data_IF_567461734860
#
_entry.id   IF_567461734860
#
_cell.length_a   1.000
_cell.length_b   1.000
_cell.length_c   1.000
_cell.angle_alpha   90.00
_cell.angle_beta   90.00
_cell.angle_gamma   90.00
#
_symmetry.space_group_name_H-M   'P 1'
#
loop_
_entity.id
_entity.type
_entity.pdbx_description
1 polymer ?
2 non-polymer ?
3 non-polymer ?
4 non-polymer ?
5 water ?
#
# COMPACT_ATOMS: atom_id res chain seq x y z
N UNK A 13 14.97 10.19 -20.00
CA UNK A 13 14.91 10.99 -18.79
C UNK A 13 14.43 10.14 -17.61
N UNK A 14 14.98 10.42 -16.43
CA UNK A 14 14.64 9.64 -15.24
C UNK A 14 13.30 10.08 -14.68
N UNK A 15 12.75 9.22 -13.81
CA UNK A 15 11.47 9.50 -13.16
C UNK A 15 11.52 10.81 -12.39
N UNK A 16 10.46 11.60 -12.50
CA UNK A 16 10.32 12.85 -11.75
C UNK A 16 9.33 12.58 -10.61
N UNK A 17 9.76 12.63 -9.35
CA UNK A 17 8.85 12.34 -8.24
C UNK A 17 7.72 13.33 -8.18
N UNK A 18 6.47 12.87 -8.03
CA UNK A 18 5.35 13.79 -7.86
C UNK A 18 5.48 14.57 -6.57
N UNK A 19 4.70 15.64 -6.39
CA UNK A 19 4.73 16.37 -5.11
C UNK A 19 4.23 15.50 -3.97
N UNK A 20 4.66 15.85 -2.77
CA UNK A 20 4.34 15.08 -1.57
C UNK A 20 2.89 15.34 -1.14
N UNK A 21 2.21 14.26 -0.75
CA UNK A 21 0.86 14.38 -0.21
C UNK A 21 0.93 14.91 1.22
N UNK A 22 -0.21 15.33 1.78
CA UNK A 22 -0.19 15.88 3.14
C UNK A 22 0.19 14.83 4.17
N UNK A 23 0.94 15.26 5.18
CA UNK A 23 1.28 14.45 6.34
C UNK A 23 0.75 15.15 7.58
N UNK A 24 -0.02 14.44 8.38
CA UNK A 24 -0.60 14.98 9.60
C UNK A 24 0.01 14.29 10.81
N UNK A 25 0.30 15.08 11.84
CA UNK A 25 0.87 14.59 13.10
C UNK A 25 -0.09 15.01 14.21
N UNK A 26 -1.20 14.29 14.38
CA UNK A 26 -2.21 14.72 15.33
C UNK A 26 -1.71 14.68 16.77
N UNK A 27 -2.20 15.62 17.57
CA UNK A 27 -1.97 15.58 19.00
C UNK A 27 -2.71 14.39 19.60
N UNK A 28 -2.45 14.13 20.89
CA UNK A 28 -3.19 13.08 21.57
C UNK A 28 -4.68 13.37 21.62
N UNK A 29 -5.06 14.65 21.67
CA UNK A 29 -6.47 15.02 21.65
C UNK A 29 -7.08 14.75 20.27
N UNK A 30 -6.38 15.17 19.21
CA UNK A 30 -6.88 14.94 17.85
C UNK A 30 -6.87 13.44 17.50
N UNK A 31 -6.02 12.67 18.15
CA UNK A 31 -5.90 11.23 17.89
C UNK A 31 -6.97 10.41 18.58
N UNK A 32 -7.95 11.05 19.24
CA UNK A 32 -8.91 10.31 20.04
C UNK A 32 -9.86 9.50 19.17
N UNK A 33 -10.30 10.07 18.04
CA UNK A 33 -11.30 9.43 17.20
C UNK A 33 -10.85 9.49 15.74
N UNK A 34 -10.64 8.35 15.08
CA UNK A 34 -10.19 8.41 13.68
C UNK A 34 -11.18 9.06 12.73
N UNK A 35 -12.46 8.66 12.78
CA UNK A 35 -13.43 9.22 11.86
C UNK A 35 -13.62 10.72 12.08
N UNK A 36 -13.55 11.17 13.33
CA UNK A 36 -13.62 12.60 13.60
C UNK A 36 -12.42 13.33 13.02
N UNK A 37 -11.23 12.75 13.16
CA UNK A 37 -10.02 13.38 12.63
C UNK A 37 -10.03 13.38 11.10
N UNK A 38 -10.41 12.27 10.48
CA UNK A 38 -10.45 12.19 9.03
C UNK A 38 -11.47 13.18 8.48
N UNK A 39 -12.59 13.37 9.19
CA UNK A 39 -13.57 14.36 8.76
C UNK A 39 -13.04 15.78 8.83
N UNK A 40 -12.15 16.07 9.78
CA UNK A 40 -11.60 17.42 9.91
C UNK A 40 -10.55 17.69 8.84
N UNK A 41 -9.71 16.71 8.52
CA UNK A 41 -8.68 16.91 7.50
C UNK A 41 -9.23 16.82 6.08
N UNK A 42 -10.50 16.43 5.93
CA UNK A 42 -11.08 16.18 4.62
C UNK A 42 -10.93 17.35 3.63
N UNK A 43 -11.17 18.61 4.01
CA UNK A 43 -11.04 19.70 3.01
C UNK A 43 -9.71 19.73 2.29
N UNK A 44 -8.62 19.37 2.96
CA UNK A 44 -7.33 19.30 2.29
C UNK A 44 -7.05 17.93 1.69
N UNK A 45 -7.26 16.87 2.46
CA UNK A 45 -6.84 15.54 2.03
C UNK A 45 -7.65 15.03 0.85
N UNK A 46 -8.92 15.42 0.74
CA UNK A 46 -9.70 14.97 -0.41
C UNK A 46 -9.26 15.67 -1.70
N UNK A 47 -8.51 16.77 -1.59
CA UNK A 47 -7.94 17.42 -2.76
C UNK A 47 -6.63 16.80 -3.20
N UNK A 48 -6.07 15.86 -2.41
CA UNK A 48 -4.87 15.14 -2.80
C UNK A 48 -5.11 13.64 -2.94
N UNK A 49 -6.30 13.16 -2.61
CA UNK A 49 -6.60 11.73 -2.76
C UNK A 49 -6.09 10.86 -1.64
N UNK A 50 -4.80 10.98 -1.30
CA UNK A 50 -4.21 10.23 -0.20
C UNK A 50 -3.58 11.20 0.78
N UNK A 51 -3.44 10.73 2.02
CA UNK A 51 -2.71 11.48 3.03
C UNK A 51 -2.07 10.50 3.99
N UNK A 52 -1.07 10.99 4.71
CA UNK A 52 -0.33 10.18 5.68
C UNK A 52 -0.57 10.72 7.07
N UNK A 53 -0.73 9.83 8.04
CA UNK A 53 -1.03 10.19 9.41
C UNK A 53 0.00 9.53 10.31
N UNK A 54 0.78 10.34 11.03
CA UNK A 54 1.76 9.84 11.97
C UNK A 54 1.16 9.84 13.37
N UNK A 55 0.97 8.68 14.00
CA UNK A 55 0.44 8.66 15.38
C UNK A 55 1.41 9.33 16.34
N UNK A 56 0.95 9.70 17.54
CA UNK A 56 1.86 10.24 18.54
C UNK A 56 3.01 9.28 18.82
N UNK A 57 4.12 9.85 19.31
CA UNK A 57 5.37 9.10 19.40
C UNK A 57 5.21 7.84 20.25
N UNK A 58 4.47 7.93 21.34
CA UNK A 58 4.36 6.81 22.27
C UNK A 58 3.33 5.77 21.85
N UNK A 59 2.57 6.01 20.78
CA UNK A 59 1.57 5.05 20.32
C UNK A 59 2.28 4.01 19.46
N UNK A 60 2.55 2.84 20.05
CA UNK A 60 3.24 1.76 19.36
C UNK A 60 2.55 0.43 19.66
N UNK A 61 1.66 -0.03 18.79
CA UNK A 61 0.99 -1.31 19.04
C UNK A 61 1.96 -2.45 18.85
N UNK A 62 1.77 -3.56 19.56
CA UNK A 62 2.60 -4.75 19.32
C UNK A 62 2.21 -5.40 18.01
N UNK A 63 3.07 -6.30 17.54
CA UNK A 63 2.77 -7.12 16.38
C UNK A 63 2.19 -8.44 16.86
N UNK A 64 0.96 -8.74 16.45
CA UNK A 64 0.16 -9.80 17.08
C UNK A 64 -0.15 -10.96 16.15
N UNK A 65 0.51 -11.08 15.00
CA UNK A 65 0.27 -12.21 14.13
C UNK A 65 0.91 -13.47 14.71
N UNK A 66 0.37 -14.63 14.30
CA UNK A 66 0.93 -15.92 14.69
C UNK A 66 2.15 -16.18 13.80
N UNK A 67 3.31 -15.68 14.26
CA UNK A 67 4.52 -15.75 13.45
C UNK A 67 5.00 -17.19 13.29
N UNK A 68 4.81 -18.01 14.33
CA UNK A 68 5.31 -19.38 14.29
C UNK A 68 4.70 -20.18 13.14
N UNK A 69 3.43 -19.92 12.83
CA UNK A 69 2.71 -20.67 11.81
C UNK A 69 2.46 -19.88 10.53
N UNK A 70 2.96 -18.65 10.45
CA UNK A 70 2.68 -17.80 9.28
C UNK A 70 3.36 -18.37 8.05
N UNK A 71 2.57 -18.91 7.13
CA UNK A 71 3.08 -19.47 5.88
C UNK A 71 2.17 -19.04 4.74
N UNK A 72 2.76 -18.77 3.58
CA UNK A 72 2.00 -18.27 2.45
C UNK A 72 2.75 -18.52 1.15
N UNK A 73 2.01 -18.56 0.05
CA UNK A 73 2.58 -18.65 -1.28
C UNK A 73 2.33 -17.33 -2.01
N UNK A 74 3.34 -16.48 -2.17
CA UNK A 74 3.10 -15.16 -2.77
C UNK A 74 2.89 -15.25 -4.27
N UNK A 75 2.23 -14.23 -4.80
CA UNK A 75 2.01 -14.15 -6.24
C UNK A 75 3.27 -13.64 -6.93
N UNK A 76 3.47 -14.09 -8.16
CA UNK A 76 4.63 -13.71 -8.95
C UNK A 76 4.27 -12.47 -9.77
N UNK A 77 5.14 -11.48 -9.78
CA UNK A 77 4.90 -10.21 -10.47
C UNK A 77 6.03 -9.93 -11.45
N UNK A 78 5.70 -9.86 -12.74
CA UNK A 78 6.65 -9.47 -13.78
C UNK A 78 6.44 -7.98 -14.05
N UNK A 79 7.45 -7.17 -13.72
CA UNK A 79 7.29 -5.72 -13.73
C UNK A 79 6.92 -5.20 -15.11
N UNK A 80 7.49 -5.79 -16.17
CA UNK A 80 7.33 -5.27 -17.52
C UNK A 80 6.35 -6.10 -18.36
N UNK A 81 5.37 -6.75 -17.71
CA UNK A 81 4.49 -7.66 -18.44
C UNK A 81 3.65 -6.94 -19.48
N UNK A 82 3.27 -5.69 -19.24
CA UNK A 82 2.50 -4.95 -20.24
C UNK A 82 3.39 -4.51 -21.39
N UNK A 83 4.56 -3.96 -21.09
CA UNK A 83 5.47 -3.53 -22.14
C UNK A 83 5.91 -4.71 -23.01
N UNK A 84 6.02 -5.91 -22.42
CA UNK A 84 6.41 -7.10 -23.17
C UNK A 84 5.33 -7.58 -24.13
N UNK A 85 4.24 -6.84 -24.29
CA UNK A 85 3.21 -7.18 -25.26
C UNK A 85 3.66 -6.78 -26.65
N UNK A 99 4.79 -18.98 -11.15
CA UNK A 99 5.10 -20.20 -10.42
C UNK A 99 4.92 -19.98 -8.92
N UNK A 100 5.27 -20.98 -8.11
CA UNK A 100 4.91 -20.99 -6.70
C UNK A 100 6.11 -21.40 -5.86
N UNK A 101 6.35 -20.65 -4.78
CA UNK A 101 7.24 -21.05 -3.70
C UNK A 101 6.54 -20.72 -2.39
N UNK A 102 6.54 -21.64 -1.45
CA UNK A 102 5.95 -21.41 -0.15
C UNK A 102 7.00 -20.82 0.79
N UNK A 103 6.63 -19.77 1.51
CA UNK A 103 7.53 -19.09 2.42
C UNK A 103 6.92 -19.04 3.82
N UNK A 104 7.79 -18.93 4.81
CA UNK A 104 7.43 -18.37 6.11
C UNK A 104 7.76 -16.87 6.10
N UNK A 105 7.32 -16.17 7.13
CA UNK A 105 7.68 -14.76 7.25
C UNK A 105 9.19 -14.59 7.26
N UNK A 106 9.90 -15.50 7.94
CA UNK A 106 11.35 -15.39 8.03
C UNK A 106 12.02 -15.70 6.69
N UNK A 107 11.63 -16.80 6.05
CA UNK A 107 12.28 -17.19 4.80
C UNK A 107 11.94 -16.22 3.67
N UNK A 108 10.75 -15.61 3.70
CA UNK A 108 10.44 -14.57 2.73
C UNK A 108 11.30 -13.34 2.96
N UNK A 109 11.52 -12.98 4.23
CA UNK A 109 12.38 -11.84 4.52
C UNK A 109 13.82 -12.06 4.11
N UNK A 110 14.31 -13.29 4.30
CA UNK A 110 15.66 -13.61 3.84
C UNK A 110 15.75 -13.54 2.32
N UNK A 111 14.75 -14.05 1.62
CA UNK A 111 14.72 -13.91 0.16
C UNK A 111 14.63 -12.45 -0.24
N UNK A 112 13.81 -11.66 0.45
CA UNK A 112 13.60 -10.27 0.07
C UNK A 112 14.85 -9.44 0.27
N UNK A 113 15.50 -9.59 1.42
CA UNK A 113 16.72 -8.84 1.68
C UNK A 113 17.84 -9.27 0.74
N UNK A 114 17.95 -10.56 0.46
CA UNK A 114 18.98 -11.03 -0.46
C UNK A 114 18.76 -10.47 -1.87
N UNK A 115 17.50 -10.41 -2.31
CA UNK A 115 17.21 -9.86 -3.64
C UNK A 115 17.65 -8.40 -3.73
N UNK A 116 17.25 -7.59 -2.75
CA UNK A 116 17.52 -6.16 -2.83
C UNK A 116 19.00 -5.86 -2.68
N UNK A 117 19.66 -6.50 -1.71
CA UNK A 117 21.08 -6.26 -1.51
C UNK A 117 21.90 -6.70 -2.72
N UNK A 118 21.49 -7.79 -3.37
CA UNK A 118 22.17 -8.22 -4.58
C UNK A 118 21.89 -7.27 -5.75
N UNK A 119 20.65 -6.80 -5.87
CA UNK A 119 20.30 -5.96 -7.01
C UNK A 119 21.06 -4.63 -6.99
N UNK A 120 21.14 -3.99 -5.82
CA UNK A 120 21.78 -2.69 -5.70
C UNK A 120 23.23 -2.77 -5.22
N UNK A 121 23.72 -3.96 -4.88
CA UNK A 121 25.12 -4.15 -4.46
C UNK A 121 25.46 -3.27 -3.25
N UNK A 122 24.56 -3.24 -2.28
CA UNK A 122 24.75 -2.47 -1.06
C UNK A 122 23.75 -2.96 -0.02
N UNK A 123 23.98 -2.69 1.27
CA UNK A 123 23.01 -3.09 2.29
C UNK A 123 21.64 -2.50 2.02
N UNK A 124 20.60 -3.24 2.41
CA UNK A 124 19.24 -2.90 2.00
C UNK A 124 18.83 -1.54 2.55
N UNK A 125 19.25 -1.23 3.79
CA UNK A 125 18.86 0.03 4.42
C UNK A 125 19.62 1.22 3.87
N UNK A 126 20.65 1.01 3.05
CA UNK A 126 21.45 2.08 2.49
C UNK A 126 20.99 2.51 1.11
N UNK A 127 20.03 1.80 0.51
CA UNK A 127 19.54 2.15 -0.82
C UNK A 127 18.59 3.33 -0.69
N UNK A 128 18.86 4.46 -1.34
CA UNK A 128 17.96 5.61 -1.24
C UNK A 128 16.58 5.29 -1.80
N UNK A 129 15.55 5.80 -1.13
CA UNK A 129 14.19 5.58 -1.59
C UNK A 129 13.97 6.15 -2.98
N UNK A 130 14.66 7.24 -3.32
CA UNK A 130 14.51 7.81 -4.66
C UNK A 130 15.11 6.92 -5.73
N UNK A 131 16.14 6.14 -5.39
CA UNK A 131 16.75 5.24 -6.36
C UNK A 131 15.84 4.04 -6.65
N UNK A 132 15.30 3.42 -5.61
CA UNK A 132 14.35 2.32 -5.80
C UNK A 132 13.17 2.79 -6.63
N UNK A 133 12.68 4.01 -6.36
CA UNK A 133 11.57 4.56 -7.12
C UNK A 133 11.95 4.75 -8.59
N UNK A 134 13.10 5.37 -8.84
CA UNK A 134 13.53 5.57 -10.21
C UNK A 134 13.75 4.24 -10.92
N UNK A 135 14.33 3.26 -10.22
CA UNK A 135 14.61 1.97 -10.86
C UNK A 135 13.34 1.18 -11.10
N UNK A 136 12.37 1.28 -10.19
CA UNK A 136 11.11 0.57 -10.36
C UNK A 136 10.42 0.97 -11.66
N UNK A 137 10.29 2.28 -11.90
CA UNK A 137 9.57 2.73 -13.08
C UNK A 137 10.37 2.53 -14.35
N UNK A 138 11.71 2.50 -14.26
CA UNK A 138 12.51 2.12 -15.42
C UNK A 138 12.26 0.67 -15.80
N UNK A 139 12.17 -0.21 -14.80
CA UNK A 139 11.99 -1.64 -15.07
C UNK A 139 10.59 -1.94 -15.60
N UNK A 140 9.58 -1.18 -15.17
CA UNK A 140 8.22 -1.41 -15.62
C UNK A 140 8.11 -1.20 -17.13
N UNK A 141 8.88 -0.28 -17.68
CA UNK A 141 8.84 0.02 -19.12
C UNK A 141 10.03 -0.55 -19.87
N UNK A 142 10.90 -1.31 -19.22
CA UNK A 142 12.09 -1.83 -19.87
C UNK A 142 11.75 -3.09 -20.66
N UNK A 143 12.17 -3.10 -21.94
CA UNK A 143 12.03 -4.30 -22.76
C UNK A 143 13.29 -5.15 -22.76
N UNK A 144 14.42 -4.60 -22.32
CA UNK A 144 15.70 -5.31 -22.35
C UNK A 144 16.00 -6.03 -21.05
N UNK A 145 15.27 -5.74 -19.97
CA UNK A 145 15.53 -6.31 -18.66
C UNK A 145 14.22 -6.78 -18.05
N UNK A 146 14.12 -8.08 -17.77
CA UNK A 146 12.92 -8.67 -17.19
C UNK A 146 13.20 -9.00 -15.73
N UNK A 147 12.63 -8.21 -14.83
CA UNK A 147 12.76 -8.41 -13.39
C UNK A 147 11.45 -8.98 -12.86
N UNK A 148 11.56 -10.01 -12.01
CA UNK A 148 10.41 -10.73 -11.48
C UNK A 148 10.54 -10.79 -9.97
N UNK A 149 9.50 -10.39 -9.25
CA UNK A 149 9.48 -10.39 -7.80
C UNK A 149 8.23 -11.13 -7.33
N UNK A 150 8.05 -11.19 -6.00
CA UNK A 150 6.94 -11.90 -5.39
C UNK A 150 6.29 -11.02 -4.33
N UNK A 151 4.98 -11.14 -4.18
CA UNK A 151 4.21 -10.29 -3.27
C UNK A 151 3.25 -11.16 -2.49
N UNK A 152 3.37 -11.14 -1.16
CA UNK A 152 2.41 -11.83 -0.32
C UNK A 152 1.16 -10.98 -0.13
N UNK A 153 0.24 -11.03 -1.10
CA UNK A 153 -0.85 -10.08 -1.16
C UNK A 153 -2.23 -10.69 -0.89
N UNK A 154 -2.36 -12.01 -0.94
CA UNK A 154 -3.65 -12.68 -0.74
C UNK A 154 -3.69 -13.34 0.63
N UNK A 155 -3.65 -12.52 1.67
CA UNK A 155 -3.58 -13.01 3.05
C UNK A 155 -4.65 -12.29 3.87
N UNK A 156 -5.69 -13.01 4.25
CA UNK A 156 -6.69 -12.47 5.16
C UNK A 156 -6.19 -12.47 6.59
N UNK A 157 -6.65 -11.49 7.37
CA UNK A 157 -6.35 -11.48 8.80
C UNK A 157 -6.99 -12.65 9.54
N UNK A 158 -7.94 -13.36 8.90
CA UNK A 158 -8.53 -14.53 9.53
C UNK A 158 -7.59 -15.73 9.49
N UNK A 159 -6.64 -15.75 8.57
CA UNK A 159 -5.76 -16.91 8.41
C UNK A 159 -4.85 -17.07 9.62
N UNK A 160 -4.02 -16.06 9.90
CA UNK A 160 -3.05 -16.14 10.99
C UNK A 160 -3.22 -15.02 12.01
N UNK A 161 -4.35 -14.31 11.99
CA UNK A 161 -4.58 -13.22 12.90
C UNK A 161 -4.22 -11.88 12.32
N UNK A 162 -4.72 -10.83 12.95
CA UNK A 162 -4.39 -9.47 12.55
C UNK A 162 -3.04 -9.06 13.13
N UNK A 163 -2.41 -8.08 12.49
CA UNK A 163 -1.20 -7.51 13.04
C UNK A 163 -1.45 -6.76 14.34
N UNK A 164 -2.66 -6.25 14.51
CA UNK A 164 -3.07 -5.61 15.74
C UNK A 164 -3.57 -6.65 16.74
N UNK A 165 -3.44 -6.40 18.04
CA UNK A 165 -4.05 -7.29 19.03
C UNK A 165 -5.57 -7.16 18.99
N UNK A 166 -6.25 -8.30 19.11
CA UNK A 166 -7.70 -8.37 19.03
C UNK A 166 -8.21 -9.20 20.21
N UNK A 167 -9.17 -8.64 20.94
CA UNK A 167 -9.75 -9.31 22.11
C UNK A 167 -10.80 -10.32 21.65
N UNK A 168 -10.32 -11.36 20.96
CA UNK A 168 -11.19 -12.44 20.50
C UNK A 168 -10.91 -13.76 21.20
N UNK A 169 -9.91 -13.81 22.07
CA UNK A 169 -9.60 -15.01 22.83
C UNK A 169 -8.74 -16.02 22.10
N UNK A 170 -8.29 -15.73 20.89
CA UNK A 170 -7.47 -16.65 20.12
C UNK A 170 -5.97 -16.48 20.39
N UNK A 171 -5.57 -15.43 21.10
CA UNK A 171 -4.16 -15.18 21.37
C UNK A 171 -4.06 -14.27 22.58
N UNK A 172 -3.04 -14.52 23.41
CA UNK A 172 -2.90 -13.78 24.66
C UNK A 172 -2.64 -12.30 24.39
N UNK A 173 -3.15 -11.45 25.28
CA UNK A 173 -2.98 -10.01 25.21
C UNK A 173 -2.51 -9.52 26.57
N UNK A 174 -1.31 -8.94 26.61
CA UNK A 174 -0.79 -8.39 27.86
C UNK A 174 -1.57 -7.13 28.25
N UNK A 175 -1.58 -6.78 29.53
CA UNK A 175 -2.31 -5.57 29.94
C UNK A 175 -1.86 -4.31 29.21
N UNK A 176 -0.55 -4.16 28.97
CA UNK A 176 -0.05 -2.99 28.27
C UNK A 176 -0.48 -2.95 26.81
N UNK A 177 -1.05 -4.02 26.29
CA UNK A 177 -1.49 -4.10 24.90
C UNK A 177 -3.00 -3.96 24.74
N UNK A 178 -3.75 -3.89 25.84
CA UNK A 178 -5.20 -3.85 25.74
C UNK A 178 -5.68 -2.56 25.09
N UNK A 179 -5.01 -1.44 25.38
CA UNK A 179 -5.42 -0.17 24.79
C UNK A 179 -5.34 -0.21 23.27
N UNK A 180 -4.43 -1.00 22.72
CA UNK A 180 -4.34 -1.12 21.27
C UNK A 180 -5.40 -2.06 20.71
N UNK A 181 -5.82 -3.06 21.49
CA UNK A 181 -6.93 -3.91 21.08
C UNK A 181 -8.24 -3.14 21.06
N UNK A 182 -8.34 -2.09 21.88
CA UNK A 182 -9.55 -1.28 21.98
C UNK A 182 -9.45 0.04 21.21
N UNK A 183 -8.30 0.34 20.63
CA UNK A 183 -8.11 1.61 19.95
C UNK A 183 -8.98 1.72 18.71
N UNK A 184 -9.50 2.92 18.46
CA UNK A 184 -10.23 3.18 17.23
C UNK A 184 -9.35 3.13 16.00
N UNK A 185 -8.04 3.28 16.16
CA UNK A 185 -7.11 3.17 15.05
C UNK A 185 -6.70 1.73 14.77
N UNK A 186 -7.02 0.80 15.66
CA UNK A 186 -6.96 -0.62 15.33
C UNK A 186 -7.88 -0.88 14.15
N UNK A 187 -7.29 -1.34 13.03
CA UNK A 187 -8.07 -1.53 11.80
C UNK A 187 -9.22 -2.51 11.98
N UNK A 188 -9.14 -3.39 12.98
CA UNK A 188 -10.25 -4.29 13.25
C UNK A 188 -11.44 -3.58 13.89
N UNK A 189 -11.26 -2.34 14.34
CA UNK A 189 -12.31 -1.57 14.99
C UNK A 189 -12.84 -0.44 14.11
N UNK A 190 -12.46 -0.40 12.83
CA UNK A 190 -13.01 0.58 11.93
C UNK A 190 -14.42 0.18 11.51
N UNK A 191 -15.35 1.13 11.35
CA UNK A 191 -16.69 0.78 10.88
C UNK A 191 -16.66 0.36 9.42
N UNK A 192 -17.33 -0.75 9.13
CA UNK A 192 -17.24 -1.37 7.80
C UNK A 192 -18.62 -1.59 7.19
N UNK A 193 -19.68 -1.36 7.97
CA UNK A 193 -21.04 -1.60 7.52
C UNK A 193 -21.61 -0.33 6.90
N UNK A 194 -21.96 -0.41 5.61
CA UNK A 194 -22.55 0.72 4.91
C UNK A 194 -24.07 0.66 4.99
N UNK A 195 -24.69 1.83 4.99
CA UNK A 195 -26.14 1.92 5.07
C UNK A 195 -26.77 1.47 3.76
N UNK A 196 -27.78 0.60 3.86
CA UNK A 196 -28.49 0.10 2.69
C UNK A 196 -29.99 0.01 2.96
N UNK A 209 -16.44 -8.26 6.71
CA UNK A 209 -15.30 -7.53 6.20
C UNK A 209 -14.19 -7.42 7.25
N UNK A 210 -13.03 -7.98 6.94
CA UNK A 210 -11.90 -7.98 7.87
C UNK A 210 -10.69 -7.41 7.15
N UNK A 211 -9.69 -6.94 7.89
CA UNK A 211 -8.48 -6.41 7.24
C UNK A 211 -7.72 -7.49 6.50
N UNK A 212 -6.97 -7.05 5.49
CA UNK A 212 -6.10 -7.92 4.70
C UNK A 212 -4.64 -7.52 4.93
N UNK A 213 -3.75 -8.50 4.76
CA UNK A 213 -2.34 -8.33 5.06
C UNK A 213 -1.51 -8.37 3.77
N UNK A 214 -0.41 -7.63 3.78
CA UNK A 214 0.48 -7.56 2.62
C UNK A 214 1.92 -7.69 3.10
N UNK A 215 2.58 -8.76 2.69
CA UNK A 215 4.00 -8.96 2.96
C UNK A 215 4.76 -8.57 1.70
N UNK A 216 5.49 -7.46 1.75
CA UNK A 216 6.13 -6.92 0.58
C UNK A 216 7.62 -7.20 0.51
N UNK A 217 8.16 -7.12 -0.70
CA UNK A 217 9.59 -7.08 -0.96
C UNK A 217 9.87 -5.93 -1.92
N UNK A 218 11.15 -5.69 -2.16
CA UNK A 218 11.52 -4.63 -3.09
C UNK A 218 10.91 -4.88 -4.47
N UNK A 219 10.22 -3.87 -4.99
CA UNK A 219 9.60 -3.79 -6.31
C UNK A 219 8.23 -4.45 -6.37
N UNK A 220 7.78 -5.15 -5.32
CA UNK A 220 6.40 -5.64 -5.29
C UNK A 220 5.45 -4.44 -5.27
N UNK A 221 4.34 -4.56 -5.99
CA UNK A 221 3.58 -3.35 -6.30
C UNK A 221 2.09 -3.67 -6.41
N UNK A 222 1.29 -2.60 -6.40
CA UNK A 222 -0.14 -2.66 -6.67
C UNK A 222 -0.47 -1.54 -7.65
N UNK A 223 -1.25 -1.87 -8.68
CA UNK A 223 -1.49 -0.93 -9.77
C UNK A 223 -2.68 -0.01 -9.45
N UNK A 224 -2.97 0.89 -10.37
CA UNK A 224 -3.99 1.92 -10.14
C UNK A 224 -5.37 1.32 -9.98
N UNK A 225 -6.07 1.73 -8.92
CA UNK A 225 -7.42 1.23 -8.67
C UNK A 225 -8.12 2.15 -7.69
N UNK A 226 -9.45 2.02 -7.65
CA UNK A 226 -10.26 2.57 -6.58
C UNK A 226 -10.95 1.41 -5.88
N UNK A 227 -11.55 1.70 -4.73
CA UNK A 227 -12.16 0.67 -3.91
C UNK A 227 -13.59 0.38 -4.38
N UNK A 228 -14.06 -0.82 -4.05
CA UNK A 228 -15.46 -1.15 -4.29
C UNK A 228 -16.36 -0.19 -3.53
N UNK A 229 -17.45 0.22 -4.17
CA UNK A 229 -18.40 1.19 -3.61
C UNK A 229 -17.75 2.55 -3.37
N UNK A 230 -16.61 2.82 -4.01
CA UNK A 230 -15.87 4.07 -3.83
C UNK A 230 -15.54 4.30 -2.35
N UNK A 231 -15.22 3.22 -1.64
CA UNK A 231 -15.04 3.30 -0.20
C UNK A 231 -13.73 3.99 0.16
N UNK A 232 -13.69 4.55 1.37
CA UNK A 232 -12.43 4.90 1.99
C UNK A 232 -11.58 3.64 2.19
N UNK A 233 -10.30 3.83 2.39
CA UNK A 233 -9.43 2.76 2.86
C UNK A 233 -8.40 3.36 3.81
N UNK A 234 -8.02 2.57 4.82
CA UNK A 234 -6.97 2.94 5.75
C UNK A 234 -5.93 1.83 5.77
N UNK A 235 -4.67 2.22 5.80
CA UNK A 235 -3.54 1.30 5.62
C UNK A 235 -2.51 1.59 6.69
N UNK A 236 -2.01 0.53 7.34
CA UNK A 236 -1.03 0.67 8.41
C UNK A 236 0.17 -0.22 8.11
N UNK A 237 1.35 0.36 8.16
CA UNK A 237 2.59 -0.39 7.96
C UNK A 237 3.11 -0.81 9.33
N UNK A 238 2.99 -2.11 9.64
CA UNK A 238 3.38 -2.60 10.96
C UNK A 238 4.88 -2.50 11.17
N UNK A 239 5.67 -2.94 10.20
CA UNK A 239 7.12 -2.87 10.29
C UNK A 239 7.72 -3.03 8.90
N UNK A 240 9.01 -2.76 8.80
CA UNK A 240 9.76 -3.00 7.60
C UNK A 240 10.10 -1.72 6.86
N UNK A 241 10.62 -1.90 5.65
CA UNK A 241 11.00 -0.78 4.81
C UNK A 241 9.77 -0.08 4.24
N UNK A 242 9.89 1.17 3.81
CA UNK A 242 8.70 1.96 3.48
C UNK A 242 7.91 1.40 2.30
N UNK A 243 6.65 1.81 2.25
CA UNK A 243 5.76 1.56 1.13
C UNK A 243 5.52 2.89 0.42
N UNK A 244 5.89 2.96 -0.85
CA UNK A 244 5.77 4.19 -1.63
C UNK A 244 4.40 4.24 -2.29
N UNK A 245 3.72 5.38 -2.14
CA UNK A 245 2.35 5.55 -2.60
C UNK A 245 2.25 6.61 -3.68
N UNK A 246 1.24 6.47 -4.53
CA UNK A 246 0.83 7.52 -5.45
C UNK A 246 -0.69 7.63 -5.39
N UNK A 247 -1.19 8.84 -5.37
CA UNK A 247 -2.62 9.06 -5.24
C UNK A 247 -3.10 10.17 -6.16
N UNK A 248 -4.37 10.04 -6.56
CA UNK A 248 -5.02 11.03 -7.42
C UNK A 248 -6.31 11.47 -6.74
N UNK A 249 -6.56 12.78 -6.60
CA UNK A 249 -7.81 13.22 -5.98
C UNK A 249 -9.02 12.81 -6.79
N UNK A 250 -10.15 12.63 -6.08
CA UNK A 250 -11.36 12.12 -6.72
C UNK A 250 -11.88 13.07 -7.80
N UNK A 251 -11.61 14.37 -7.69
CA UNK A 251 -12.09 15.30 -8.71
C UNK A 251 -11.38 15.10 -10.04
N UNK A 252 -10.30 14.33 -10.07
CA UNK A 252 -9.60 14.01 -11.31
C UNK A 252 -9.78 12.55 -11.73
N UNK A 253 -10.77 11.87 -11.15
CA UNK A 253 -10.98 10.45 -11.44
C UNK A 253 -11.27 10.22 -12.92
N UNK A 254 -12.15 11.05 -13.50
CA UNK A 254 -12.47 10.89 -14.92
C UNK A 254 -11.27 11.20 -15.80
N UNK A 255 -10.45 12.18 -15.41
CA UNK A 255 -9.26 12.49 -16.18
C UNK A 255 -8.31 11.30 -16.23
N UNK A 256 -8.12 10.62 -15.10
CA UNK A 256 -7.26 9.44 -15.08
C UNK A 256 -7.83 8.34 -15.97
N UNK A 257 -9.13 8.04 -15.81
CA UNK A 257 -9.74 6.98 -16.60
C UNK A 257 -9.70 7.30 -18.08
N UNK A 258 -9.78 8.57 -18.45
CA UNK A 258 -9.63 8.96 -19.85
C UNK A 258 -8.22 8.68 -20.36
N UNK A 259 -7.21 9.07 -19.57
CA UNK A 259 -5.83 8.80 -19.96
C UNK A 259 -5.59 7.30 -20.07
N UNK A 260 -6.17 6.52 -19.16
CA UNK A 260 -6.04 5.06 -19.22
C UNK A 260 -6.54 4.53 -20.56
N UNK A 261 -7.82 4.75 -20.86
CA UNK A 261 -8.41 4.20 -22.07
C UNK A 261 -7.66 4.64 -23.33
N UNK A 262 -7.05 5.84 -23.30
CA UNK A 262 -6.29 6.30 -24.46
C UNK A 262 -4.98 5.54 -24.60
N UNK A 263 -4.28 5.32 -23.49
CA UNK A 263 -2.92 4.78 -23.54
C UNK A 263 -2.81 3.33 -23.11
N UNK A 264 -3.78 2.80 -22.36
CA UNK A 264 -3.72 1.40 -21.98
C UNK A 264 -3.78 0.52 -23.22
N UNK A 265 -3.26 -0.71 -23.12
CA UNK A 265 -3.31 -1.62 -24.27
C UNK A 265 -4.72 -1.73 -24.85
N UNK A 266 -4.80 -1.62 -26.18
CA UNK A 266 -6.10 -1.65 -26.85
C UNK A 266 -6.83 -2.96 -26.59
N UNK A 267 -6.09 -4.07 -26.43
CA UNK A 267 -6.73 -5.35 -26.16
C UNK A 267 -7.49 -5.33 -24.84
N UNK A 268 -7.05 -4.52 -23.88
CA UNK A 268 -7.71 -4.39 -22.59
C UNK A 268 -8.59 -3.15 -22.49
N UNK A 269 -8.77 -2.43 -23.60
CA UNK A 269 -9.49 -1.16 -23.55
C UNK A 269 -10.95 -1.35 -23.19
N UNK A 270 -11.62 -2.31 -23.84
CA UNK A 270 -13.05 -2.53 -23.66
C UNK A 270 -13.38 -3.37 -22.43
N UNK A 271 -12.41 -3.66 -21.58
CA UNK A 271 -12.70 -4.50 -20.43
C UNK A 271 -13.40 -3.70 -19.33
N UNK A 272 -14.31 -4.34 -18.58
CA UNK A 272 -14.91 -3.67 -17.43
C UNK A 272 -13.85 -3.19 -16.45
N UNK A 273 -14.20 -2.13 -15.70
CA UNK A 273 -13.23 -1.52 -14.79
C UNK A 273 -12.70 -2.53 -13.79
N UNK A 274 -13.55 -3.43 -13.30
CA UNK A 274 -13.12 -4.37 -12.27
C UNK A 274 -12.07 -5.34 -12.81
N UNK A 275 -12.09 -5.62 -14.10
CA UNK A 275 -11.06 -6.45 -14.72
C UNK A 275 -9.87 -5.63 -15.20
N UNK A 276 -10.12 -4.45 -15.76
CA UNK A 276 -9.03 -3.62 -16.25
C UNK A 276 -8.10 -3.22 -15.11
N UNK A 277 -8.65 -2.95 -13.93
CA UNK A 277 -7.85 -2.53 -12.79
C UNK A 277 -6.99 -3.66 -12.22
N UNK A 278 -7.03 -4.85 -12.83
CA UNK A 278 -6.02 -5.87 -12.52
C UNK A 278 -4.71 -5.58 -13.22
N UNK A 279 -4.70 -4.74 -14.25
CA UNK A 279 -3.51 -4.50 -15.07
C UNK A 279 -3.38 -3.02 -15.43
N UNK A 280 -3.91 -2.14 -14.59
CA UNK A 280 -3.83 -0.70 -14.85
C UNK A 280 -2.51 -0.14 -14.32
N UNK A 281 -1.42 -0.58 -14.94
CA UNK A 281 -0.08 -0.12 -14.60
C UNK A 281 0.24 1.09 -15.46
N UNK A 282 0.61 2.20 -14.83
CA UNK A 282 0.94 3.42 -15.57
C UNK A 282 1.90 4.28 -14.77
N UNK A 283 2.94 4.76 -15.44
CA UNK A 283 3.91 5.64 -14.82
C UNK A 283 3.23 6.94 -14.37
N UNK A 284 3.44 7.38 -13.13
CA UNK A 284 2.78 8.62 -12.69
C UNK A 284 3.14 9.83 -13.53
N UNK A 285 4.34 9.88 -14.12
CA UNK A 285 4.71 11.02 -14.95
C UNK A 285 3.85 11.09 -16.21
N UNK A 286 3.42 9.93 -16.72
CA UNK A 286 2.53 9.93 -17.89
C UNK A 286 1.20 10.59 -17.54
N UNK A 287 0.65 10.25 -16.38
CA UNK A 287 -0.57 10.91 -15.92
C UNK A 287 -0.35 12.40 -15.71
N UNK A 288 0.80 12.77 -15.13
CA UNK A 288 1.09 14.18 -14.89
C UNK A 288 1.24 14.96 -16.19
N UNK A 289 1.85 14.34 -17.21
CA UNK A 289 1.97 15.00 -18.50
C UNK A 289 0.60 15.29 -19.11
N UNK A 290 -0.39 14.45 -18.82
CA UNK A 290 -1.75 14.65 -19.31
C UNK A 290 -2.60 15.48 -18.35
N UNK A 291 -1.97 16.22 -17.44
CA UNK A 291 -2.69 17.11 -16.56
C UNK A 291 -3.38 16.46 -15.39
N UNK A 292 -3.08 15.21 -15.09
CA UNK A 292 -3.68 14.54 -13.93
C UNK A 292 -2.86 14.88 -12.69
N UNK A 293 -3.46 15.46 -11.65
CA UNK A 293 -2.71 15.71 -10.41
C UNK A 293 -2.38 14.39 -9.70
N UNK A 294 -1.10 14.22 -9.37
CA UNK A 294 -0.62 13.03 -8.69
C UNK A 294 0.22 13.46 -7.49
N UNK A 295 0.01 12.81 -6.35
CA UNK A 295 0.79 13.04 -5.15
C UNK A 295 1.42 11.73 -4.69
N UNK A 296 2.57 11.84 -4.04
CA UNK A 296 3.32 10.68 -3.58
C UNK A 296 3.56 10.75 -2.08
N UNK A 297 3.97 9.62 -1.51
CA UNK A 297 4.49 9.60 -0.14
C UNK A 297 5.24 8.30 0.08
N UNK A 298 6.19 8.34 1.02
CA UNK A 298 6.83 7.14 1.54
C UNK A 298 6.23 6.85 2.90
N UNK A 299 5.43 5.79 2.98
CA UNK A 299 4.81 5.37 4.22
C UNK A 299 5.82 4.54 5.01
N UNK A 300 6.27 5.06 6.14
CA UNK A 300 7.24 4.37 6.96
C UNK A 300 6.54 3.55 8.04
N UNK A 301 7.32 2.70 8.71
CA UNK A 301 6.77 1.82 9.72
C UNK A 301 6.10 2.62 10.83
N UNK A 302 4.89 2.19 11.20
CA UNK A 302 4.13 2.86 12.23
C UNK A 302 3.25 4.00 11.76
N UNK A 303 3.14 4.22 10.45
CA UNK A 303 2.38 5.33 9.89
C UNK A 303 1.18 4.81 9.12
N UNK A 304 0.11 5.62 9.12
CA UNK A 304 -1.11 5.31 8.40
C UNK A 304 -1.15 6.05 7.07
N UNK A 305 -1.82 5.43 6.09
CA UNK A 305 -2.19 6.09 4.85
C UNK A 305 -3.69 5.92 4.65
N UNK A 306 -4.39 7.03 4.44
CA UNK A 306 -5.83 7.03 4.20
C UNK A 306 -6.06 7.40 2.74
N UNK A 307 -6.88 6.61 2.05
CA UNK A 307 -7.32 6.92 0.70
C UNK A 307 -8.78 7.35 0.76
N UNK A 308 -9.10 8.43 0.09
CA UNK A 308 -10.45 9.00 0.15
C UNK A 308 -11.33 8.42 -0.94
N UNK A 309 -12.65 8.62 -0.86
CA UNK A 309 -13.55 7.97 -1.82
C UNK A 309 -13.20 8.31 -3.26
N UNK A 310 -13.10 7.26 -4.08
CA UNK A 310 -12.83 7.38 -5.51
C UNK A 310 -11.48 8.04 -5.78
N UNK A 311 -10.54 7.91 -4.85
CA UNK A 311 -9.18 8.39 -5.05
C UNK A 311 -8.34 7.24 -5.60
N UNK A 312 -7.99 7.32 -6.89
CA UNK A 312 -7.13 6.31 -7.48
C UNK A 312 -5.78 6.30 -6.80
N UNK A 313 -5.26 5.09 -6.54
CA UNK A 313 -3.96 4.98 -5.89
C UNK A 313 -3.22 3.77 -6.41
N UNK A 314 -1.90 3.84 -6.29
CA UNK A 314 -1.01 2.75 -6.70
C UNK A 314 0.28 2.92 -5.90
N UNK A 315 1.15 1.92 -5.99
CA UNK A 315 2.41 2.01 -5.26
C UNK A 315 3.24 0.76 -5.36
N UNK A 316 4.35 0.78 -4.62
CA UNK A 316 5.28 -0.33 -4.57
C UNK A 316 5.99 -0.30 -3.23
N UNK A 317 6.63 -1.42 -2.89
CA UNK A 317 7.34 -1.55 -1.63
C UNK A 317 8.84 -1.37 -1.82
N UNK A 318 9.45 -0.60 -0.91
CA UNK A 318 10.89 -0.38 -0.94
C UNK A 318 11.68 -1.61 -0.51
N UNK A 319 11.07 -2.50 0.25
CA UNK A 319 11.77 -3.69 0.70
C UNK A 319 10.86 -4.55 1.54
N UNK A 320 11.47 -5.43 2.32
CA UNK A 320 10.73 -6.33 3.19
C UNK A 320 9.90 -5.54 4.20
N UNK A 321 8.59 -5.69 4.15
CA UNK A 321 7.71 -4.99 5.08
C UNK A 321 6.41 -5.77 5.25
N UNK A 322 5.55 -5.23 6.12
CA UNK A 322 4.31 -5.91 6.50
C UNK A 322 3.23 -4.85 6.70
N UNK A 323 2.16 -4.92 5.92
CA UNK A 323 1.11 -3.92 5.95
C UNK A 323 -0.24 -4.58 6.21
N UNK A 324 -1.18 -3.77 6.71
CA UNK A 324 -2.54 -4.20 6.97
C UNK A 324 -3.48 -3.12 6.47
N UNK A 325 -4.56 -3.53 5.80
CA UNK A 325 -5.45 -2.57 5.14
C UNK A 325 -6.90 -3.03 5.28
N UNK A 326 -7.81 -2.07 5.31
CA UNK A 326 -9.23 -2.36 5.35
C UNK A 326 -9.98 -1.17 4.77
N UNK A 327 -11.10 -1.45 4.11
CA UNK A 327 -12.01 -0.41 3.67
C UNK A 327 -13.00 -0.09 4.80
N UNK A 328 -13.34 1.18 4.94
CA UNK A 328 -14.24 1.60 6.00
C UNK A 328 -15.24 2.61 5.48
N UNK A 329 -16.33 2.77 6.23
CA UNK A 329 -17.41 3.67 5.89
C UNK A 329 -17.50 4.80 6.91
N UNK A 330 -18.00 5.94 6.47
CA UNK A 330 -18.18 7.10 7.34
C UNK A 330 -19.65 7.44 7.50
X LIG B 1 -6.18 -6.82 -4.84
X LIG B 1 -7.68 -3.96 -7.91
X LIG B 1 -8.34 -3.74 -5.50
X LIG B 1 -4.88 -3.07 -3.37
X LIG B 1 -4.22 -2.15 -2.51
X LIG B 1 -3.01 -2.73 -2.18
X LIG B 1 -0.81 -2.68 -0.94
X LIG B 1 -3.73 -0.27 -1.25
X LIG B 1 -2.46 -5.87 -5.99
X LIG B 1 -1.86 -5.76 -7.23
X LIG B 1 -2.49 -5.05 -8.23
X LIG B 1 -3.71 -4.46 -7.98
X LIG B 1 -4.30 -4.57 -6.74
X LIG B 1 -3.68 -5.28 -5.71
X LIG B 1 -4.34 -5.42 -4.34
X LIG B 1 -4.04 -4.17 -3.50
X LIG B 1 -2.14 -2.05 -1.34
X LIG B 1 -2.52 -0.83 -0.88
X LIG B 1 -2.95 -3.95 -2.79
X LIG B 1 -4.59 -0.92 -2.06
X LIG B 1 -5.75 -5.53 -4.51
X LIG B 1 -0.14 -2.18 0.01
X LIG B 1 -0.36 -3.68 -1.56
X LIG B 1 -1.61 -6.80 -4.72
X LIG B 1 -7.54 -6.71 -5.54
X LIG B 1 -7.50 -5.79 -6.70
X LIG B 1 -7.22 -5.00 -8.67
X LIG B 1 -7.10 -6.13 -7.93
X LIG B 1 -7.86 -4.47 -6.66
X LIG C 1 -6.63 0.01 -2.38
X LIG D 1 -15.96 0.70 -7.90
X LIG D 1 -15.14 -0.42 -8.09
X LIG D 1 -17.42 0.21 -7.99
X LIG D 1 -17.77 -0.56 -6.89
X LIG D 1 -18.26 1.50 -8.09
X LIG D 1 -19.60 1.09 -8.14
X LIG E 1 3.64 -6.03 -11.23
X LIG E 1 5.04 -6.11 -11.20
X LIG E 1 3.22 -6.38 -12.66
X LIG E 1 1.90 -6.82 -12.72
X LIG E 1 3.44 -5.08 -13.49
X LIG E 1 4.36 -4.29 -12.82
#
# INVERSE_FOLDING_TARGET
HNMAGVGPGGYAAEFVPPPECPVFEPSWEEFTDPLSFIGRIRPLAEKTGICKIRPPKDWQPPFACEVKSFRFTPRVQRLNELEAMTRVRPREAFGFEQAVREYTLQSFGEMADNFKSDYFNMPVHMVPTELVEKEFWRLVSSIEEDVIVEYGADISSKDFGSGFPVKDGRRKILPEEEEYALSGWNLNNMPVLEQSVLAHINVDISGMKVPWLYVGMCFSSFCWHIEDHWSYSINYLHWGEPKTWYGVPSHAAEQLEEVMRELAPELFESQPDLLHQLVTIMNPNVLMEHGVPVYRTNQCAGEFVVTFPRAYHSGFNQGYNFAEAVNFCT
DNV C10 C15 C17 C20 C21 C22 C24 C28 C02 C03 C04 C05 C06 C07 C08 C18 C23 C27 N19 N29 O09 O25 O26 CL1 C11 C12 C14 N13 N16
MN MN
GOL C1 O1 C2 O2 C3 O3
GOL C1 O1 C2 O2 C3 O3
#
